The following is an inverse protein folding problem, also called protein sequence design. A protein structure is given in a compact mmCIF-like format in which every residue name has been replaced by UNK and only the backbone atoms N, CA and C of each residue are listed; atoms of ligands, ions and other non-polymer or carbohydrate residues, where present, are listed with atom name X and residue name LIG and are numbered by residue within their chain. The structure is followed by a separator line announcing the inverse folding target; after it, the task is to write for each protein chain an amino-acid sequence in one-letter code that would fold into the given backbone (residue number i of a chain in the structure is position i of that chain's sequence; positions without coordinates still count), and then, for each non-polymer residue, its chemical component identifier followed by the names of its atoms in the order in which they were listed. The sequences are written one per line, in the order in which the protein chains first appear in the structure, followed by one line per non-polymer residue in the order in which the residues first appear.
data_IF_627288668802
#
_entry.id   IF_627288668802
#
_cell.length_a   1.000
_cell.length_b   1.000
_cell.length_c   1.000
_cell.angle_alpha   90.00
_cell.angle_beta   90.00
_cell.angle_gamma   90.00
#
_symmetry.space_group_name_H-M   'P 1'
#
loop_
_entity.id
_entity.type
_entity.pdbx_description
1 polymer ?
#
# COMPACT_ATOMS: atom_id res chain seq x y z
N UNK A 1 19.40 14.16 15.56
CA UNK A 1 19.48 14.59 16.73
C UNK A 1 21.23 13.33 16.78
N UNK A 2 22.19 14.08 17.56
CA UNK A 2 23.64 13.77 16.74
C UNK A 2 23.62 12.87 18.29
N UNK A 3 24.87 11.44 17.60
CA UNK A 3 25.06 10.20 18.52
C UNK A 3 26.30 11.28 19.80
N UNK A 4 26.23 10.76 20.63
CA UNK A 4 27.09 10.72 22.02
C UNK A 4 27.63 9.80 22.36
N UNK A 5 29.09 9.65 22.58
CA UNK A 5 29.68 9.04 23.01
C UNK A 5 29.47 8.53 24.55
N UNK A 6 28.40 7.26 24.80
CA UNK A 6 28.01 6.91 26.03
C UNK A 6 29.73 5.91 26.64
N UNK A 7 30.61 5.15 26.42
CA UNK A 7 31.49 4.28 26.43
C UNK A 7 32.67 4.55 25.56
N UNK A 8 33.84 4.45 26.23
CA UNK A 8 35.00 4.25 25.24
C UNK A 8 36.03 3.16 26.25
N UNK A 9 36.34 2.31 25.65
CA UNK A 9 37.21 1.10 26.11
C UNK A 9 37.68 0.44 24.94
N UNK A 10 39.10 -0.58 25.38
CA UNK A 10 40.61 -1.06 24.79
C UNK A 10 39.37 -1.30 23.77
N UNK A 11 40.50 -2.29 22.78
CA UNK A 11 39.91 -2.88 21.85
C UNK A 11 39.96 -4.46 22.00
N UNK A 12 40.48 -4.69 22.83
CA UNK A 12 40.20 -6.35 24.06
C UNK A 12 39.56 -6.51 24.65
N UNK A 13 38.51 -5.18 25.20
CA UNK A 13 37.52 -5.33 26.00
C UNK A 13 36.44 -6.16 25.03
N UNK A 14 35.83 -7.30 25.66
CA UNK A 14 34.81 -7.57 24.91
C UNK A 14 33.24 -7.26 24.69
N UNK A 15 32.54 -6.45 24.46
CA UNK A 15 31.60 -6.00 24.25
C UNK A 15 30.10 -6.81 24.05
N UNK A 16 30.47 -7.74 23.08
CA UNK A 16 29.24 -8.33 22.46
C UNK A 16 27.82 -8.84 23.44
N UNK A 17 28.35 -9.33 24.67
CA UNK A 17 27.47 -9.91 26.11
C UNK A 17 26.62 -8.14 25.98
N UNK A 18 27.13 -7.30 26.42
CA UNK A 18 26.43 -5.60 26.81
C UNK A 18 25.55 -5.04 25.44
N UNK A 19 26.74 -5.54 24.16
CA UNK A 19 25.81 -5.10 23.42
C UNK A 19 24.43 -6.15 23.03
N UNK A 20 24.41 -7.14 23.09
CA UNK A 20 23.16 -8.33 23.58
C UNK A 20 22.29 -7.61 24.18
N UNK A 21 22.48 -7.04 25.52
CA UNK A 21 21.93 -6.68 26.54
C UNK A 21 21.12 -5.28 25.72
N UNK A 22 21.26 -4.21 25.54
CA UNK A 22 21.66 -3.27 24.89
C UNK A 22 20.26 -3.54 23.57
N UNK A 23 20.51 -4.54 22.63
CA UNK A 23 19.49 -4.78 21.57
C UNK A 23 18.52 -5.14 22.39
N UNK A 24 18.19 -6.64 23.43
CA UNK A 24 17.30 -6.81 24.20
C UNK A 24 16.53 -5.44 24.61
N UNK A 25 17.01 -4.67 25.63
CA UNK A 25 16.31 -3.32 26.28
C UNK A 25 16.03 -2.62 25.13
N UNK A 26 15.97 -3.01 23.53
CA UNK A 26 15.74 -2.28 22.88
C UNK A 26 16.45 -0.40 22.66
N UNK A 27 17.40 -0.28 23.09
CA UNK A 27 18.24 1.05 22.88
C UNK A 27 18.72 1.49 21.88
N UNK A 28 18.68 2.62 21.21
CA UNK A 28 19.23 2.99 20.05
C UNK A 28 20.56 2.79 20.65
N UNK A 29 21.79 2.12 19.32
CA UNK A 29 23.27 2.35 20.46
C UNK A 29 23.96 1.82 18.88
N UNK A 30 25.15 2.15 18.32
CA UNK A 30 26.58 1.89 17.45
C UNK A 30 27.68 1.86 18.09
N UNK A 31 28.46 0.79 18.00
CA UNK A 31 29.91 0.14 18.27
C UNK A 31 30.68 1.17 17.21
N UNK A 32 31.83 1.73 17.24
CA UNK A 32 32.30 1.99 15.94
C UNK A 32 33.91 1.68 17.09
N UNK A 33 35.01 1.85 16.38
CA UNK A 33 36.69 1.82 16.62
C UNK A 33 37.02 3.48 16.64
N UNK A 34 37.72 3.86 17.02
CA UNK A 34 37.93 5.06 17.32
C UNK A 34 39.88 5.00 17.94
N UNK A 35 40.93 5.53 17.31
CA UNK A 35 42.12 5.72 17.62
C UNK A 35 42.52 4.39 18.82
N UNK A 36 42.30 3.14 18.43
CA UNK A 36 42.61 1.83 19.15
C UNK A 36 42.10 2.09 20.38
N UNK A 37 40.33 2.68 20.17
CA UNK A 37 39.92 2.23 21.62
C UNK A 37 38.18 2.14 20.83
N UNK A 38 37.17 1.05 21.91
CA UNK A 38 35.76 0.72 20.72
C UNK A 38 34.71 1.59 21.85
N UNK A 39 34.50 2.76 20.76
CA UNK A 39 32.90 3.62 21.51
C UNK A 39 31.83 3.15 21.02
N UNK A 40 30.99 3.21 21.82
CA UNK A 40 29.62 2.82 22.13
C UNK A 40 29.14 4.49 22.08
N UNK A 41 27.96 4.33 21.06
CA UNK A 41 27.21 5.71 20.66
C UNK A 41 25.99 5.45 21.14
N UNK A 42 25.46 6.20 21.42
CA UNK A 42 24.10 6.40 21.83
C UNK A 42 22.86 7.78 21.17
N UNK A 43 21.83 7.89 20.80
CA UNK A 43 20.95 9.10 20.93
C UNK A 43 21.56 10.06 22.24
N UNK A 44 21.91 11.37 21.65
CA UNK A 44 21.37 12.55 22.81
C UNK A 44 19.92 12.64 22.80
N UNK A 45 20.06 11.76 24.21
CA UNK A 45 18.42 11.76 24.43
C UNK A 45 18.63 11.63 26.08
N UNK A 46 18.39 13.21 26.91
CA UNK A 46 18.63 13.50 28.27
C UNK A 46 19.43 12.41 29.03
N UNK A 47 18.51 11.48 29.83
CA UNK A 47 19.40 10.55 31.17
C UNK A 47 19.82 9.15 29.72
N UNK A 48 19.97 9.13 29.13
CA UNK A 48 20.12 7.51 28.56
C UNK A 48 21.59 7.45 28.58
N UNK A 49 22.74 8.41 27.70
CA UNK A 49 23.75 8.47 28.36
C UNK A 49 24.17 8.06 29.31
N UNK A 50 23.65 8.50 30.59
CA UNK A 50 24.18 8.11 31.84
C UNK A 50 23.32 6.69 32.12
N UNK A 51 22.17 6.30 32.07
CA UNK A 51 21.60 4.95 32.18
C UNK A 51 22.36 3.77 31.58
N UNK A 52 23.47 3.95 30.10
CA UNK A 52 24.08 3.09 29.46
C UNK A 52 24.83 2.82 30.17
N UNK A 53 25.60 4.10 31.03
CA UNK A 53 26.94 3.54 31.39
C UNK A 53 27.17 3.15 33.17
N UNK A 54 25.93 3.55 33.42
CA UNK A 54 25.13 3.04 35.08
C UNK A 54 24.95 1.52 34.65
N UNK A 55 24.48 0.56 33.58
CA UNK A 55 24.18 -0.53 32.52
C UNK A 55 25.34 -1.03 32.47
N UNK A 56 25.80 -0.51 31.99
CA UNK A 56 27.25 -1.01 31.64
C UNK A 56 28.47 -1.60 33.15
N UNK A 57 28.42 -0.49 33.83
CA UNK A 57 29.05 -0.62 35.38
C UNK A 57 28.67 -1.95 35.98
N UNK A 58 27.21 -1.87 35.92
CA UNK A 58 26.33 -3.09 36.94
C UNK A 58 26.68 -4.62 35.65
N UNK A 59 26.46 -4.16 34.78
CA UNK A 59 26.54 -6.05 33.55
C UNK A 59 27.35 -5.72 32.44
N UNK A 60 28.85 -5.73 33.18
CA UNK A 60 29.93 -5.02 31.87
C UNK A 60 29.75 -6.51 30.68
N UNK A 61 29.65 -7.47 31.16
CA UNK A 61 29.26 -8.78 30.45
C UNK A 61 27.72 -8.83 29.54
N UNK A 62 27.08 -7.82 29.80
CA UNK A 62 25.66 -8.42 29.77
C UNK A 62 25.15 -9.18 30.77
N UNK A 63 23.62 -9.55 31.01
CA UNK A 63 23.36 -10.29 31.72
C UNK A 63 22.14 -10.65 30.80
N UNK A 64 22.06 -12.30 30.85
CA UNK A 64 20.78 -12.61 30.02
C UNK A 64 19.50 -12.79 31.22
N UNK A 65 19.82 -12.41 32.29
CA UNK A 65 18.32 -12.43 32.91
C UNK A 65 17.55 -10.86 33.88
N UNK A 66 18.52 -10.16 33.08
CA UNK A 66 18.15 -8.76 33.13
C UNK A 66 16.90 -8.20 32.54
N UNK A 67 15.91 -7.79 33.51
CA UNK A 67 15.09 -7.32 32.75
C UNK A 67 14.89 -6.23 33.38
N UNK A 68 13.68 -4.96 32.50
CA UNK A 68 13.85 -3.88 32.78
C UNK A 68 12.66 -3.39 33.47
N UNK A 69 12.37 -3.35 35.10
CA UNK A 69 11.45 -2.74 36.54
C UNK A 69 10.25 -2.68 34.68
N UNK A 70 8.76 -3.32 35.02
CA UNK A 70 7.43 -3.44 34.46
C UNK A 70 7.96 -3.96 33.34
N UNK A 71 9.43 -4.41 32.39
CA UNK A 71 8.96 -5.06 31.18
C UNK A 71 8.48 -6.12 31.43
N UNK A 72 7.25 -6.48 31.07
CA UNK A 72 6.54 -7.91 30.54
C UNK A 72 6.88 -7.90 28.79
N UNK A 73 7.70 -8.62 29.01
CA UNK A 73 8.38 -8.77 27.69
C UNK A 73 7.11 -9.84 26.93
N UNK A 74 6.27 -8.88 26.26
CA UNK A 74 5.16 -9.72 25.50
C UNK A 74 5.99 -10.43 24.87
N UNK A 75 5.54 -11.65 24.17
CA UNK A 75 6.11 -12.48 22.91
C UNK A 75 6.47 -11.61 21.52
N UNK A 76 7.62 -11.93 21.31
CA UNK A 76 8.16 -11.05 19.97
C UNK A 76 7.58 -12.41 19.00
N UNK A 77 6.08 -12.24 18.93
CA UNK A 77 5.19 -12.87 17.83
C UNK A 77 5.08 -12.32 16.79
N UNK A 78 6.20 -13.33 16.01
CA UNK A 78 5.99 -12.67 14.53
C UNK A 78 4.95 -12.45 13.89
N UNK A 79 5.25 -11.53 13.09
CA UNK A 79 4.11 -10.35 13.03
C UNK A 79 2.52 -11.11 12.38
N UNK A 80 1.20 -10.97 12.29
CA UNK A 80 -0.07 -11.73 12.42
C UNK A 80 -0.03 -12.40 11.23
N UNK A 81 0.23 -13.53 11.23
CA UNK A 81 -0.06 -14.76 10.34
C UNK A 81 -0.48 -14.33 8.91
N UNK A 82 -0.15 -14.80 7.71
CA UNK A 82 -1.34 -14.02 6.29
C UNK A 82 -2.77 -14.78 6.73
N UNK A 83 -2.54 -15.33 7.25
CA UNK A 83 -4.14 -16.31 7.72
C UNK A 83 -4.71 -15.87 8.21
N UNK A 84 -4.04 -14.88 9.53
CA UNK A 84 -4.57 -14.12 10.80
C UNK A 84 -5.23 -12.87 9.89
N UNK A 85 -4.35 -12.12 8.85
CA UNK A 85 -4.59 -10.60 7.92
C UNK A 85 -5.84 -11.17 7.22
N UNK A 86 -5.50 -11.61 6.27
CA UNK A 86 -6.83 -12.07 5.51
C UNK A 86 -8.30 -12.40 6.12
N UNK A 87 -8.27 -12.70 7.20
CA UNK A 87 -9.21 -12.95 8.58
C UNK A 87 -9.79 -11.69 8.67
N UNK A 88 -8.67 -10.68 8.80
CA UNK A 88 -9.11 -9.46 9.56
C UNK A 88 -9.64 -8.18 8.21
N UNK A 89 -9.48 -8.43 6.37
CA UNK A 89 -9.18 -8.10 5.98
C UNK A 89 -10.09 -8.85 4.60
N UNK A 90 -11.42 -9.56 5.25
CA UNK A 90 -12.45 -10.35 3.80
C UNK A 90 -12.51 -9.58 2.78
N UNK A 91 -13.25 -8.45 2.80
CA UNK A 91 -13.35 -7.85 1.55
C UNK A 91 -11.76 -7.99 0.62
N UNK A 92 -10.89 -7.00 1.22
CA UNK A 92 -9.67 -7.44 0.40
C UNK A 92 -9.09 -8.05 -0.22
N UNK A 93 -9.27 -9.18 0.44
CA UNK A 93 -8.85 -10.65 0.07
C UNK A 93 -9.68 -11.31 -0.66
N UNK A 94 -11.15 -11.20 -0.69
CA UNK A 94 -12.22 -11.60 -1.93
C UNK A 94 -11.51 -10.34 -3.46
N UNK A 95 -11.74 -9.28 -3.14
CA UNK A 95 -11.08 -8.62 -4.48
C UNK A 95 -10.20 -8.92 -5.16
N UNK A 96 -8.68 -9.12 -3.81
CA UNK A 96 -7.52 -10.07 -4.94
C UNK A 96 -7.87 -11.50 -5.26
N UNK A 97 -8.66 -12.00 -4.98
CA UNK A 97 -9.12 -13.43 -5.35
C UNK A 97 -9.98 -13.84 -6.65
N UNK A 98 -10.86 -12.46 -6.63
CA UNK A 98 -11.36 -12.45 -7.90
C UNK A 98 -11.14 -11.67 -9.04
N UNK A 99 -9.90 -10.83 -8.50
CA UNK A 99 -9.13 -10.34 -9.54
C UNK A 99 -7.77 -11.22 -9.95
N UNK A 100 -7.50 -12.43 -9.46
CA UNK A 100 -6.65 -13.56 -9.74
C UNK A 100 -7.12 -14.60 -10.51
N UNK A 101 -8.77 -14.61 -10.34
CA UNK A 101 -9.62 -15.67 -10.95
C UNK A 101 -10.19 -15.25 -12.25
N UNK A 102 -10.58 -13.74 -12.60
CA UNK A 102 -10.33 -13.23 -13.44
C UNK A 102 -9.24 -13.54 -14.09
N UNK A 103 -8.29 -12.77 -13.88
CA UNK A 103 -6.51 -12.62 -14.52
C UNK A 103 -6.57 -14.53 -15.40
N UNK A 104 -6.62 -15.40 -14.85
CA UNK A 104 -6.38 -16.65 -15.16
C UNK A 104 -7.63 -17.10 -15.97
N UNK A 105 -8.80 -16.96 -15.89
CA UNK A 105 -9.63 -16.74 -17.07
C UNK A 105 -9.93 -15.91 -18.36
N UNK A 106 -9.19 -14.86 -18.47
CA UNK A 106 -8.52 -13.83 -18.93
C UNK A 106 -7.38 -14.15 -19.74
N UNK A 107 -6.94 -15.05 -19.48
CA UNK A 107 -5.40 -15.44 -19.64
C UNK A 107 -4.25 -14.61 -19.77
N UNK A 108 -4.57 -13.27 -19.06
CA UNK A 108 -3.96 -11.95 -19.09
C UNK A 108 -4.09 -11.26 -20.22
N UNK A 109 -5.00 -11.37 -21.05
CA UNK A 109 -5.28 -10.71 -21.72
C UNK A 109 -5.64 -11.39 -23.13
N UNK A 110 -5.04 -12.77 -22.99
CA UNK A 110 -5.23 -13.42 -24.32
C UNK A 110 -6.66 -13.98 -24.97
N UNK A 111 -7.59 -14.72 -23.76
CA UNK A 111 -8.67 -15.08 -23.95
C UNK A 111 -10.11 -13.20 -24.48
N UNK A 112 -10.07 -13.09 -25.21
CA UNK A 112 -10.73 -12.11 -25.44
C UNK A 112 -12.48 -12.35 -25.82
N UNK A 113 -12.78 -13.77 -25.32
CA UNK A 113 -14.18 -13.88 -25.64
C UNK A 113 -14.41 -13.61 -23.70
N UNK A 114 -13.23 -13.77 -23.13
CA UNK A 114 -13.56 -13.99 -21.59
C UNK A 114 -13.32 -12.20 -21.14
N UNK A 115 -12.80 -11.54 -21.97
CA UNK A 115 -12.56 -9.86 -21.64
C UNK A 115 -14.10 -9.29 -22.59
N UNK A 116 -14.30 -9.70 -23.55
CA UNK A 116 -15.54 -9.17 -23.57
C UNK A 116 -16.42 -9.02 -22.73
N UNK A 117 -16.64 -10.42 -22.13
CA UNK A 117 -17.79 -10.11 -20.79
C UNK A 117 -17.83 -9.42 -19.79
N UNK A 118 -16.36 -8.88 -19.57
CA UNK A 118 -15.63 -7.66 -18.56
C UNK A 118 -15.43 -6.14 -19.14
N UNK A 119 -14.74 -6.29 -19.90
CA UNK A 119 -14.61 -4.97 -20.60
C UNK A 119 -15.59 -3.79 -20.37
N UNK A 120 -15.98 -2.67 -20.51
CA UNK A 120 -16.37 -1.11 -20.53
C UNK A 120 -17.36 -1.33 -21.76
N UNK A 121 -17.07 -1.24 -23.24
CA UNK A 121 -17.50 -1.80 -23.89
C UNK A 121 -17.66 -3.23 -24.52
N UNK A 122 -18.55 -3.60 -24.94
CA UNK A 122 -18.99 -4.87 -25.81
C UNK A 122 -18.10 -4.69 -27.43
N UNK A 123 -17.48 -5.34 -27.63
CA UNK A 123 -16.87 -5.32 -29.23
C UNK A 123 -16.96 -6.93 -29.32
N UNK A 124 -17.06 -6.63 -31.33
CA UNK A 124 -16.90 -8.00 -31.83
C UNK A 124 -15.44 -7.76 -32.78
N UNK A 125 -15.21 -9.05 -32.95
CA UNK A 125 -13.76 -8.59 -34.56
C UNK A 125 -14.51 -9.19 -35.17
N UNK A 126 -14.15 -8.59 -36.13
CA UNK A 126 -13.91 -8.90 -37.78
C UNK A 126 -13.24 -8.36 -38.42
N UNK A 127 -12.16 -9.47 -38.53
CA UNK A 127 -11.05 -9.55 -39.00
C UNK A 127 -9.85 -8.70 -38.83
N UNK A 128 -9.34 -7.89 -38.72
CA UNK A 128 -7.96 -7.16 -38.26
C UNK A 128 -9.20 -6.02 -37.26
N UNK A 129 -10.39 -5.52 -36.97
CA UNK A 129 -11.02 -4.43 -36.85
C UNK A 129 -11.54 -4.88 -35.39
N UNK A 130 -11.82 -4.42 -34.49
CA UNK A 130 -12.35 -4.35 -33.31
C UNK A 130 -13.70 -3.21 -33.27
N UNK A 131 -14.98 -3.54 -33.46
CA UNK A 131 -16.35 -2.42 -33.49
C UNK A 131 -16.83 -2.58 -31.68
N UNK A 132 -17.44 -1.88 -31.46
CA UNK A 132 -17.61 -1.58 -29.94
C UNK A 132 -19.06 -1.01 -30.15
N UNK A 133 -20.22 -2.03 -29.31
CA UNK A 133 -21.36 -1.65 -29.05
C UNK A 133 -21.33 -0.19 -28.13
N UNK A 134 -22.54 0.60 -28.69
CA UNK A 134 -22.80 1.75 -28.11
C UNK A 134 -23.26 1.83 -26.75
N UNK A 135 -22.41 2.59 -25.79
CA UNK A 135 -22.69 2.30 -24.49
C UNK A 135 -24.06 2.38 -24.14
N UNK A 136 -25.13 2.92 -24.56
CA UNK A 136 -27.03 3.25 -24.54
C UNK A 136 -27.13 1.95 -24.85
N UNK A 137 -26.94 1.22 -25.99
CA UNK A 137 -27.72 -0.02 -26.48
C UNK A 137 -27.19 -0.90 -25.07
N UNK A 138 -26.19 -0.80 -24.91
CA UNK A 138 -25.23 -1.36 -23.50
C UNK A 138 -26.50 -1.42 -22.45
N UNK A 139 -26.39 -0.88 -21.56
CA UNK A 139 -27.21 -0.37 -20.83
C UNK A 139 -28.49 -0.74 -20.80
N UNK A 140 -29.14 -0.40 -21.69
CA UNK A 140 -30.91 -0.42 -22.45
C UNK A 140 -30.46 -2.05 -22.39
N UNK A 141 -29.87 -3.12 -22.72
CA UNK A 141 -29.69 -4.71 -22.46
C UNK A 141 -29.26 -5.01 -21.33
N UNK A 142 -29.14 -4.63 -20.09
CA UNK A 142 -29.31 -4.80 -19.02
C UNK A 142 -27.75 -5.09 -18.33
N UNK A 143 -26.66 -4.63 -18.80
CA UNK A 143 -24.92 -5.30 -19.20
C UNK A 143 -24.75 -4.06 -18.13
N UNK A 144 -24.92 -3.61 -17.34
CA UNK A 144 -24.80 -2.38 -15.92
C UNK A 144 -23.34 -2.97 -15.29
N UNK A 145 -23.31 -4.38 -14.85
CA UNK A 145 -21.99 -4.95 -14.75
C UNK A 145 -20.61 -4.09 -15.15
N UNK A 146 -20.90 -3.97 -16.06
CA UNK A 146 -19.51 -3.17 -17.47
C UNK A 146 -18.80 -2.22 -16.67
N UNK A 147 -19.67 -1.01 -16.02
CA UNK A 147 -19.14 -0.41 -15.57
C UNK A 147 -18.35 -0.50 -14.82
N UNK A 148 -18.38 -1.80 -14.02
CA UNK A 148 -17.08 -2.00 -12.86
C UNK A 148 -16.47 -2.72 -12.94
N UNK A 149 -17.00 -3.83 -13.50
CA UNK A 149 -15.87 -5.34 -14.15
C UNK A 149 -14.60 -4.99 -14.67
N UNK A 150 -14.51 -3.37 -15.38
CA UNK A 150 -13.04 -3.81 -15.68
C UNK A 150 -12.14 -3.88 -14.98
N UNK A 151 -12.20 -3.29 -13.46
CA UNK A 151 -11.44 -2.83 -12.54
C UNK A 151 -10.51 -4.69 -12.59
N UNK A 152 -11.14 -5.34 -13.19
CA UNK A 152 -10.53 -7.30 -12.74
C UNK A 152 -9.76 -7.58 -14.05
N UNK A 153 -9.65 -6.96 -14.94
CA UNK A 153 -9.36 -7.31 -16.54
C UNK A 153 -7.21 -6.83 -15.82
N UNK A 154 -6.85 -7.42 -16.24
CA UNK A 154 -5.39 -7.79 -16.30
C UNK A 154 -4.78 -7.81 -16.94
N UNK A 155 -3.75 -7.51 -17.65
CA UNK A 155 -2.54 -7.75 -18.77
C UNK A 155 -1.03 -7.63 -18.59
N UNK A 156 -0.60 -8.63 -18.24
CA UNK A 156 0.22 -9.42 -18.10
C UNK A 156 0.83 -9.26 -16.32
N UNK A 157 1.73 -10.27 -16.35
CA UNK A 157 1.79 -10.58 -14.62
C UNK A 157 2.29 -9.44 -13.71
N UNK A 158 3.27 -8.49 -14.30
CA UNK A 158 3.84 -7.21 -13.67
C UNK A 158 2.84 -6.32 -13.37
N UNK A 159 1.50 -6.12 -14.12
CA UNK A 159 0.39 -5.37 -14.28
C UNK A 159 -0.38 -5.75 -12.94
N UNK A 160 -0.51 -7.36 -12.80
CA UNK A 160 -1.11 -7.79 -11.86
C UNK A 160 -0.49 -7.84 -10.60
N UNK A 161 0.26 -7.68 -10.94
CA UNK A 161 1.63 -7.72 -9.01
C UNK A 161 1.38 -6.93 -8.61
N UNK A 162 1.42 -5.61 -9.44
CA UNK A 162 2.03 -4.51 -8.71
C UNK A 162 0.35 -3.50 -8.26
N UNK A 163 -0.80 -4.04 -9.23
CA UNK A 163 -1.72 -3.64 -8.87
C UNK A 163 -2.50 -4.22 -7.38
N UNK A 164 -2.19 -6.21 -7.42
CA UNK A 164 -2.33 -6.63 -5.76
C UNK A 164 -1.74 -6.15 -5.13
N UNK A 165 -0.52 -6.03 -4.88
CA UNK A 165 0.50 -5.37 -3.88
C UNK A 165 -0.62 -4.10 -3.53
N UNK A 166 -0.64 -3.54 -3.91
CA UNK A 166 -1.00 -1.79 -3.56
C UNK A 166 -2.53 -1.87 -3.29
N UNK A 167 -3.74 -3.08 -3.88
CA UNK A 167 -4.90 -2.97 -3.41
C UNK A 167 -4.97 -3.55 -1.94
N UNK A 168 -3.96 -4.25 -1.92
CA UNK A 168 -3.91 -4.85 -0.62
C UNK A 168 -3.21 -4.05 0.74
N UNK A 169 -1.98 -3.39 0.70
CA UNK A 169 -1.86 -2.31 1.30
C UNK A 169 -2.95 -1.09 1.37
N UNK A 170 -4.10 -0.52 0.51
CA UNK A 170 -4.61 0.59 0.66
C UNK A 170 -6.35 -0.29 1.39
N UNK A 171 -6.48 -1.18 0.56
CA UNK A 171 -7.49 -1.76 0.46
C UNK A 171 -7.52 -2.34 2.29
N UNK A 172 -6.37 -3.10 2.97
CA UNK A 172 -6.43 -3.32 4.38
C UNK A 172 -6.83 -2.49 5.39
N UNK A 173 -5.94 -0.90 4.99
CA UNK A 173 -6.07 -0.41 6.01
C UNK A 173 -7.59 0.47 6.47
N UNK A 174 -8.40 0.85 4.86
CA UNK A 174 -9.89 1.19 5.13
C UNK A 174 -10.71 -0.04 5.46
N UNK A 175 -10.36 -1.05 5.09
CA UNK A 175 -11.06 -1.91 5.65
C UNK A 175 -11.29 -2.15 7.26
N UNK A 176 -9.97 -2.53 7.95
CA UNK A 176 -9.31 -2.47 9.07
C UNK A 176 -10.18 -0.70 9.83
N UNK A 177 -9.78 -0.02 9.28
CA UNK A 177 -10.76 1.43 9.92
C UNK A 177 -11.84 1.71 9.74
N UNK A 178 -12.50 1.66 8.45
CA UNK A 178 -13.77 2.06 8.59
C UNK A 178 -14.93 1.09 7.98
N UNK A 179 -14.14 -0.43 8.14
CA UNK A 179 -15.41 -1.46 7.80
C UNK A 179 -15.21 -2.38 6.47
N UNK A 180 -15.52 -3.51 5.90
CA UNK A 180 -15.74 -4.51 4.49
C UNK A 180 -16.57 -3.62 4.00
N UNK A 181 -17.93 -2.93 4.28
CA UNK A 181 -18.81 -2.56 3.71
C UNK A 181 -18.51 -1.35 3.01
N UNK A 182 -17.77 -0.19 3.81
CA UNK A 182 -17.21 0.81 3.46
C UNK A 182 -16.14 0.72 2.69
N UNK A 183 -14.72 -0.58 1.83
CA UNK A 183 -14.33 -0.57 1.38
C UNK A 183 -14.50 -1.21 0.18
N UNK A 184 -15.82 -2.15 -0.04
CA UNK A 184 -16.78 -2.47 -0.68
C UNK A 184 -17.36 -1.51 -1.96
N UNK A 185 -17.90 -0.69 -1.13
CA UNK A 185 -18.95 0.26 -1.67
C UNK A 185 -17.83 1.75 -2.18
N UNK A 186 -16.19 2.01 -1.27
CA UNK A 186 -15.36 2.65 -2.19
C UNK A 186 -14.82 2.25 -3.51
N UNK A 187 -14.77 0.62 -3.57
CA UNK A 187 -14.10 0.02 -4.54
C UNK A 187 -14.91 0.26 -5.74
N UNK A 188 -16.21 -0.05 -5.41
CA UNK A 188 -17.14 -0.28 -6.19
C UNK A 188 -17.76 1.31 -6.97
N UNK A 189 -17.40 2.42 -6.33
CA UNK A 189 -17.74 3.80 -6.55
C UNK A 189 -16.49 3.74 -7.79
N UNK A 190 -15.40 3.56 -7.12
CA UNK A 190 -14.19 4.44 -7.63
C UNK A 190 -13.87 3.44 -9.30
N UNK A 191 -14.00 2.09 -9.14
CA UNK A 191 -14.22 1.80 -10.49
C UNK A 191 -15.11 2.06 -11.33
N UNK A 192 -16.29 2.48 -10.86
CA UNK A 192 -17.73 3.52 -12.04
C UNK A 192 -16.81 3.99 -12.59
N UNK A 193 -16.22 5.13 -11.43
CA UNK A 193 -16.28 6.49 -11.89
C UNK A 193 -14.90 6.76 -12.66
N UNK A 194 -13.54 5.80 -12.50
CA UNK A 194 -12.50 5.52 -13.32
C UNK A 194 -13.16 5.01 -14.57
N UNK A 195 -13.63 3.95 -14.74
CA UNK A 195 -13.95 3.61 -16.29
C UNK A 195 -14.78 4.51 -16.85
N UNK A 196 -15.58 5.20 -16.44
CA UNK A 196 -15.97 6.31 -17.15
C UNK A 196 -15.44 7.17 -17.49
N UNK A 197 -14.91 7.94 -16.60
CA UNK A 197 -14.06 8.57 -16.78
C UNK A 197 -12.68 8.32 -17.92
N UNK A 198 -11.84 7.38 -18.18
CA UNK A 198 -11.29 6.43 -18.89
C UNK A 198 -12.21 6.73 -20.64
N UNK A 199 -12.83 6.13 -20.44
CA UNK A 199 -13.83 5.76 -21.59
C UNK A 199 -14.17 7.29 -21.85
N UNK A 200 -15.04 8.82 -21.12
CA UNK A 200 -14.64 9.86 -21.66
C UNK A 200 -13.65 10.51 -22.10
N UNK A 201 -12.53 10.30 -21.95
CA UNK A 201 -11.03 10.88 -22.20
C UNK A 201 -10.35 9.77 -23.60
N UNK A 202 -10.50 8.46 -23.67
CA UNK A 202 -9.83 7.69 -24.99
C UNK A 202 -11.20 7.01 -25.91
N UNK A 203 -12.16 7.40 -25.75
CA UNK A 203 -13.51 6.51 -26.21
C UNK A 203 -13.61 5.07 -26.47
N UNK A 204 -14.46 4.61 -27.14
CA UNK A 204 -14.43 3.24 -27.37
C UNK A 204 -13.04 2.61 -27.39
N UNK A 205 -12.14 2.07 -26.45
CA UNK A 205 -11.21 0.79 -26.24
C UNK A 205 -11.05 -0.16 -25.23
N UNK A 206 -10.43 -0.74 -25.32
CA UNK A 206 -9.93 -2.32 -24.32
C UNK A 206 -9.10 -1.54 -23.56
N UNK A 207 -9.74 -1.45 -21.98
CA UNK A 207 -9.23 -1.18 -20.66
C UNK A 207 -9.33 -1.73 -19.71
N UNK A 208 -8.45 -2.16 -18.82
CA UNK A 208 -8.48 -2.62 -17.70
C UNK A 208 -7.43 -2.55 -16.53
N UNK A 209 -8.00 -2.75 -15.06
CA UNK A 209 -7.20 -3.10 -14.30
C UNK A 209 -7.68 -2.51 -13.14
N UNK A 210 -7.43 -2.79 -11.82
CA UNK A 210 -7.55 -2.06 -10.44
C UNK A 210 -6.87 -0.73 -10.61
N UNK A 211 -5.91 -0.24 -11.16
CA UNK A 211 -5.28 1.15 -10.85
C UNK A 211 -6.16 2.22 -10.75
N UNK A 212 -7.27 2.36 -11.52
CA UNK A 212 -8.18 3.59 -11.11
C UNK A 212 -8.69 3.36 -9.51
N UNK A 213 -9.20 2.47 -9.34
CA UNK A 213 -9.22 1.78 -7.87
C UNK A 213 -8.30 2.18 -7.13
N UNK A 214 -7.04 1.84 -7.27
CA UNK A 214 -5.70 2.78 -6.29
C UNK A 214 -5.37 3.52 -6.18
N UNK A 215 -5.80 4.46 -7.11
CA UNK A 215 -5.54 5.81 -7.36
C UNK A 215 -6.79 6.49 -6.46
N UNK A 216 -7.79 6.34 -6.11
CA UNK A 216 -9.05 6.46 -5.76
C UNK A 216 -8.81 6.40 -4.35
N UNK A 217 -8.30 4.91 -4.12
CA UNK A 217 -8.28 4.11 -2.60
C UNK A 217 -6.90 5.50 -1.82
N UNK A 218 -5.92 5.80 -2.49
CA UNK A 218 -5.06 6.51 -2.63
C UNK A 218 -5.26 7.89 -1.59
N UNK A 219 -5.74 8.60 -3.20
CA UNK A 219 -6.75 9.88 -2.54
C UNK A 219 -7.78 9.82 -1.24
N UNK A 220 -8.48 9.17 -1.68
CA UNK A 220 -9.31 8.40 0.23
C UNK A 220 -7.90 8.45 1.49
N UNK A 221 -7.64 7.45 1.15
CA UNK A 221 -6.80 7.88 2.42
C UNK A 221 -5.77 8.67 2.83
N UNK A 222 -5.60 9.77 1.69
CA UNK A 222 -4.58 10.86 1.80
C UNK A 222 -5.05 11.90 2.62
N UNK A 223 -6.58 12.53 1.77
CA UNK A 223 -7.15 13.68 2.39
C UNK A 223 -8.09 13.25 3.43
N UNK A 224 -8.08 11.56 3.57
CA UNK A 224 -8.89 11.00 5.11
C UNK A 224 -7.96 11.30 6.48
N UNK A 225 -6.98 11.22 5.70
CA UNK A 225 -5.73 11.34 6.98
C UNK A 225 -5.29 12.79 7.44
N UNK A 226 -5.36 13.96 6.33
CA UNK A 226 -5.54 15.15 6.46
C UNK A 226 -6.18 15.87 7.74
N UNK A 227 -7.72 15.48 7.69
CA UNK A 227 -8.69 15.61 8.17
C UNK A 227 -8.70 15.23 9.46
N UNK A 228 -8.92 13.75 9.66
CA UNK A 228 -9.07 12.85 10.91
C UNK A 228 -8.12 12.09 10.89
N UNK A 229 -6.84 12.47 11.60
CA UNK A 229 -5.65 11.53 11.52
C UNK A 229 -5.55 10.46 12.53
N UNK A 230 -5.30 9.08 11.84
CA UNK A 230 -5.53 8.42 12.21
C UNK A 230 -4.26 6.92 12.02
N UNK A 231 -3.49 6.65 13.22
CA UNK A 231 -2.54 5.47 12.94
C UNK A 231 -2.85 4.17 11.78
N UNK A 232 -3.55 3.92 11.85
CA UNK A 232 -4.07 2.79 10.24
C UNK A 232 -4.59 3.94 9.10
N UNK A 233 -4.17 4.94 8.96
CA UNK A 233 -4.19 5.40 7.46
C UNK A 233 -2.77 6.38 7.60
N UNK A 234 -2.11 6.22 8.39
CA UNK A 234 -1.08 6.69 7.69
C UNK A 234 -0.06 6.19 7.03
N UNK A 235 0.20 6.88 5.48
CA UNK A 235 1.07 6.04 4.47
C UNK A 235 2.47 6.63 4.99
N UNK A 236 3.25 6.08 4.39
CA UNK A 236 4.63 6.99 4.60
C UNK A 236 5.09 7.65 3.40
N UNK A 237 5.64 9.05 3.42
CA UNK A 237 5.61 9.70 3.34
C UNK A 237 6.22 9.62 1.60
N UNK A 238 7.05 8.61 1.50
CA UNK A 238 7.61 7.90 0.55
C UNK A 238 6.69 7.47 -0.52
N UNK A 239 5.67 6.40 -0.09
CA UNK A 239 5.07 5.28 -0.83
C UNK A 239 3.78 6.51 -1.55
N UNK A 240 3.64 7.54 -0.83
CA UNK A 240 2.51 8.69 -1.67
C UNK A 240 2.95 9.57 -2.67
N UNK A 241 4.26 9.73 -2.14
CA UNK A 241 5.21 10.98 -3.41
C UNK A 241 5.81 9.59 -4.78
N UNK A 242 5.97 8.73 -4.36
CA UNK A 242 6.38 7.48 -5.37
C UNK A 242 4.99 7.06 -6.40
N UNK A 243 4.38 7.01 -5.73
CA UNK A 243 2.27 6.28 -6.51
C UNK A 243 2.02 8.25 -7.50
N UNK A 244 2.51 8.87 -6.38
CA UNK A 244 2.10 10.46 -7.45
C UNK A 244 2.68 10.87 -8.66
N UNK A 245 4.51 9.91 -8.21
CA UNK A 245 5.46 10.22 -9.69
C UNK A 245 5.31 9.06 -10.91
N UNK A 246 4.93 8.24 -10.04
CA UNK A 246 4.19 7.12 -11.02
C UNK A 246 3.28 7.80 -12.21
N UNK A 247 2.24 8.10 -11.52
CA UNK A 247 1.26 8.77 -11.94
C UNK A 247 1.36 9.98 -13.55
N UNK A 248 2.51 10.65 -12.87
CA UNK A 248 2.88 12.10 -13.59
C UNK A 248 3.55 11.22 -14.65
N UNK A 249 4.55 9.92 -14.24
CA UNK A 249 5.22 9.35 -15.61
C UNK A 249 4.17 8.51 -16.43
N UNK A 250 3.37 8.18 -15.85
CA UNK A 250 1.96 7.22 -16.80
C UNK A 250 1.49 8.41 -17.86
N UNK A 251 0.97 9.50 -17.12
CA UNK A 251 0.67 10.58 -17.77
C UNK A 251 1.39 11.23 -19.00
N UNK A 252 3.01 11.42 -18.77
CA UNK A 252 3.57 11.85 -19.73
C UNK A 252 3.67 10.98 -21.06
N UNK A 253 2.88 9.66 -20.95
CA UNK A 253 3.29 8.71 -22.25
C UNK A 253 4.65 8.13 -22.14
N UNK A 254 5.74 8.30 -21.27
CA UNK A 254 7.06 7.73 -21.45
C UNK A 254 6.65 6.03 -21.08
N UNK A 255 6.35 5.43 -20.38
CA UNK A 255 5.56 4.26 -19.87
C UNK A 255 5.30 3.56 -20.96
N UNK A 256 4.45 4.38 -21.69
CA UNK A 256 3.77 3.53 -23.30
C UNK A 256 5.37 3.18 -24.06
N UNK A 257 5.74 4.85 -24.53
CA UNK A 257 7.23 4.49 -24.97
C UNK A 257 7.90 3.39 -25.31
N UNK A 258 8.15 2.87 -23.49
CA UNK A 258 8.83 2.01 -23.13
C UNK A 258 8.61 0.54 -23.43
N UNK A 259 7.22 0.53 -23.96
CA UNK A 259 6.74 -1.08 -24.48
C UNK A 259 6.15 -1.79 -23.02
N UNK A 260 5.54 -0.93 -22.72
CA UNK A 260 4.90 -1.42 -21.58
C UNK A 260 2.97 -1.27 -21.42
N UNK A 261 2.70 -1.15 -22.14
CA UNK A 261 1.76 -1.03 -23.33
C UNK A 261 0.87 0.06 -23.22
N UNK A 262 -0.60 0.24 -23.12
CA UNK A 262 -1.24 1.43 -23.32
C UNK A 262 -2.32 1.69 -22.05
N UNK A 263 -1.56 2.85 -21.32
CA UNK A 263 -2.41 3.45 -19.43
C UNK A 263 -3.47 3.73 -19.45
N UNK A 264 -3.78 3.38 -18.81
CA UNK A 264 -5.44 3.87 -18.88
C UNK A 264 -5.79 5.11 -18.03
N UNK A 265 -4.79 6.13 -18.19
CA UNK A 265 -4.23 7.34 -17.61
C UNK A 265 -5.79 8.35 -17.43
N UNK A 266 -6.75 8.37 -17.88
CA UNK A 266 -8.08 8.86 -17.32
C UNK A 266 -8.95 7.91 -16.19
N UNK A 267 -8.85 6.84 -16.32
CA UNK A 267 -8.95 6.14 -15.19
C UNK A 267 -8.18 6.27 -13.84
N UNK A 268 -6.32 7.18 -14.06
CA UNK A 268 -5.92 7.14 -12.60
C UNK A 268 -6.56 8.30 -12.23
N UNK A 269 -6.61 9.94 -13.12
CA UNK A 269 -6.90 10.73 -12.35
C UNK A 269 -8.10 10.85 -11.84
N UNK A 270 -9.52 10.59 -12.98
CA UNK A 270 -10.37 9.88 -12.47
C UNK A 270 -10.77 9.52 -11.36
N UNK A 271 -9.92 7.86 -10.51
CA UNK A 271 -9.58 7.80 -9.66
C UNK A 271 -9.53 8.40 -8.36
N UNK A 272 -8.28 9.64 -8.76
CA UNK A 272 -8.14 10.02 -7.72
C UNK A 272 -8.62 10.94 -7.03
N UNK A 273 -9.62 12.17 -8.21
CA UNK A 273 -10.11 12.82 -7.72
C UNK A 273 -11.39 12.13 -7.22
N UNK A 274 -11.83 11.36 -7.02
CA UNK A 274 -13.30 10.47 -6.56
C UNK A 274 -12.56 10.37 -5.20
N UNK A 275 -11.62 9.84 -5.11
CA UNK A 275 -10.60 9.17 -3.98
C UNK A 275 -10.60 10.53 -3.10
N UNK A 276 -10.23 11.39 -3.35
CA UNK A 276 -10.04 12.74 -2.28
C UNK A 276 -11.12 13.58 -1.92
N UNK A 277 -12.35 13.05 -2.89
CA UNK A 277 -13.50 14.19 -2.80
C UNK A 277 -14.09 12.72 -1.89
N UNK A 278 -14.05 11.61 -1.46
CA UNK A 278 -14.84 10.73 -0.49
C UNK A 278 -14.08 10.78 1.03
N UNK A 279 -12.72 10.84 0.20
CA UNK A 279 -11.76 11.51 1.85
C UNK A 279 -11.96 12.75 2.18
N UNK A 280 -12.30 13.84 1.53
CA UNK A 280 -12.82 15.08 2.00
C UNK A 280 -13.84 14.71 3.12
N UNK A 281 -14.85 14.09 2.25
CA UNK A 281 -16.67 14.20 2.98
C UNK A 281 -16.19 13.22 3.89
N UNK A 282 -15.91 12.30 3.77
CA UNK A 282 -15.50 10.88 5.34
C UNK A 282 -14.70 11.42 6.13
N UNK A 283 -13.27 12.65 6.11
CA UNK A 283 -12.37 12.82 6.73
C UNK A 283 -12.91 14.07 7.80
N UNK A 284 -14.38 14.80 6.99
CA UNK A 284 -15.15 16.11 7.76
C UNK A 284 -16.57 15.35 8.36
N UNK A 285 -16.83 14.32 8.18
CA UNK A 285 -17.29 13.15 8.80
C UNK A 285 -16.94 13.18 10.37
N UNK A 286 -16.01 12.28 9.86
CA UNK A 286 -15.11 11.58 11.35
C UNK A 286 -14.65 12.53 12.10
N UNK A 287 -14.34 13.71 11.30
CA UNK A 287 -13.89 14.49 12.47
C UNK A 287 -15.18 15.82 13.70
N UNK A 288 -16.13 15.38 12.69
CA UNK A 288 -17.75 16.10 13.69
C UNK A 288 -17.62 14.81 14.84
N UNK A 289 -17.48 13.73 14.28
CA UNK A 289 -17.73 12.67 15.68
C UNK A 289 -16.75 12.54 16.84
N UNK A 290 -15.99 13.02 16.51
CA UNK A 290 -14.82 13.02 17.28
C UNK A 290 -14.43 14.18 18.53
#
# INVERSE_FOLDING_TARGET
MNPVAALRLPLNADLSGFVTLLQRLQIPHRVSEEVGEQVLWVPDAGELVQDVRELYERFPQGDEAFQLPGSTQAPVTGGPGVMHQLRRCPVTALVLLVTLLVAGLTLLGDNLEAIRWLTFLDFRIQGDYATFLPLDDMLASGQWWRIVSPMLIHFGILHLAMNGMWYWELGRRIEIRQGSWQLLGLTLLFSAVSNYVQYLSSGPSLFGGLSGVLYGLLGHCWIFQMLAPNPVYRLPRGVLAMMLIWLVLCLSGLVSMLGFGEIANGAHVGGLIIGCITGLLGGALARRKA
#
